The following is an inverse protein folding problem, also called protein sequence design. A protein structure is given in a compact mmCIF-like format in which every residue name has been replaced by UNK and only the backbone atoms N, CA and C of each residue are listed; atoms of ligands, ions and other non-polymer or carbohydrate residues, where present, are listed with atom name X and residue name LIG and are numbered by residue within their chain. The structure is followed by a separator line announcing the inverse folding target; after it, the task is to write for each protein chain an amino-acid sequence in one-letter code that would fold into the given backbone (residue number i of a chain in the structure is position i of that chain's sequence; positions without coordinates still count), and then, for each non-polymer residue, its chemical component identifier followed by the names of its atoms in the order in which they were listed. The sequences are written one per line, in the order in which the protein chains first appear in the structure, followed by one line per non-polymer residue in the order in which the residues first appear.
data_IF_784426762053
#
_entry.id   IF_784426762053
#
_cell.length_a   1.000
_cell.length_b   1.000
_cell.length_c   1.000
_cell.angle_alpha   90.00
_cell.angle_beta   90.00
_cell.angle_gamma   90.00
#
_symmetry.space_group_name_H-M   'P 1'
#
loop_
_entity.id
_entity.type
_entity.pdbx_description
1 polymer ?
#
# COMPACT_ATOMS: atom_id res chain seq x y z
N UNK A 1 -12.58 -10.64 12.40
CA UNK A 1 -12.37 -11.24 11.24
C UNK A 1 -12.34 -10.63 10.26
N UNK A 2 -11.73 -10.10 9.74
CA UNK A 2 -11.28 -9.35 8.48
C UNK A 2 -9.63 -9.16 8.16
N UNK A 3 -9.15 -10.68 7.67
CA UNK A 3 -7.83 -10.87 7.74
C UNK A 3 -7.20 -9.96 6.37
N UNK A 4 -6.85 -8.65 6.30
CA UNK A 4 -6.31 -8.36 5.59
C UNK A 4 -4.66 -8.20 5.54
N UNK A 5 -4.38 -9.38 5.00
CA UNK A 5 -3.07 -9.07 4.42
C UNK A 5 -2.58 -7.78 3.77
N UNK A 6 -1.63 -6.85 4.28
CA UNK A 6 -1.20 -6.16 3.39
C UNK A 6 0.05 -7.13 2.39
N UNK A 7 -1.03 -7.69 1.75
CA UNK A 7 0.10 -8.16 0.28
C UNK A 7 1.16 -7.32 0.52
N UNK A 8 2.49 -7.84 0.56
CA UNK A 8 3.80 -7.76 -0.16
C UNK A 8 3.72 -7.28 -1.92
N UNK A 9 4.08 -6.43 -2.36
CA UNK A 9 3.43 -6.08 -3.65
C UNK A 9 4.91 -6.47 -4.29
N UNK A 10 4.62 -8.02 -4.77
CA UNK A 10 6.03 -8.63 -5.25
C UNK A 10 5.35 -8.16 -6.68
N UNK A 11 5.58 -7.63 -7.31
CA UNK A 11 5.52 -7.39 -8.69
C UNK A 11 5.52 -8.67 -9.24
N UNK A 12 4.58 -8.76 -10.12
CA UNK A 12 4.44 -10.10 -11.21
C UNK A 12 5.50 -9.88 -12.36
N UNK A 13 6.68 -10.12 -11.75
CA UNK A 13 8.01 -10.12 -12.96
C UNK A 13 7.14 -11.23 -13.85
N UNK A 14 7.00 -11.80 -14.87
CA UNK A 14 6.25 -12.50 -15.56
C UNK A 14 8.08 -13.14 -16.08
N UNK A 15 7.82 -14.66 -15.63
CA UNK A 15 8.86 -15.74 -15.57
C UNK A 15 9.48 -15.54 -17.36
N UNK A 16 10.46 -15.33 -17.78
CA UNK A 16 11.47 -14.66 -18.82
C UNK A 16 10.72 -15.38 -20.41
N UNK A 17 9.04 -14.85 -20.27
CA UNK A 17 8.96 -15.69 -21.85
C UNK A 17 8.57 -14.58 -23.13
N UNK A 18 9.67 -15.05 -24.18
CA UNK A 18 9.14 -14.03 -25.54
C UNK A 18 7.79 -13.97 -26.19
N UNK A 19 6.72 -13.38 -25.34
CA UNK A 19 5.69 -12.77 -25.70
C UNK A 19 5.61 -11.17 -26.27
N UNK A 20 5.29 -10.91 -27.41
CA UNK A 20 5.03 -9.84 -27.88
C UNK A 20 4.59 -8.74 -27.04
N UNK A 21 4.76 -7.28 -26.63
CA UNK A 21 4.70 -6.27 -25.96
C UNK A 21 2.64 -6.18 -25.51
N UNK A 22 2.11 -6.13 -26.57
CA UNK A 22 0.45 -5.75 -26.95
C UNK A 22 0.10 -6.93 -25.91
N UNK A 23 0.06 -8.41 -26.08
CA UNK A 23 -0.21 -9.03 -25.51
C UNK A 23 -0.08 -9.17 -24.28
N UNK A 24 1.15 -8.47 -23.18
CA UNK A 24 1.47 -8.46 -22.11
C UNK A 24 0.27 -7.32 -22.02
N UNK A 25 0.11 -6.07 -22.65
CA UNK A 25 -0.47 -5.01 -21.86
C UNK A 25 -1.59 -5.60 -21.43
N UNK A 26 -2.85 -6.33 -22.56
CA UNK A 26 -3.62 -7.26 -22.33
C UNK A 26 -3.89 -7.39 -21.26
N UNK A 27 -3.07 -8.90 -21.02
CA UNK A 27 -3.00 -9.37 -19.21
C UNK A 27 -3.02 -8.56 -18.29
N UNK A 28 -2.32 -7.54 -18.48
CA UNK A 28 -2.04 -6.67 -17.17
C UNK A 28 -3.03 -6.23 -16.79
N UNK A 29 -4.10 -5.81 -17.93
CA UNK A 29 -5.12 -4.93 -18.11
C UNK A 29 -6.34 -5.96 -17.61
N UNK A 30 -6.30 -6.60 -18.35
CA UNK A 30 -7.22 -7.79 -17.97
C UNK A 30 -7.51 -8.81 -16.24
N UNK A 31 -5.90 -8.63 -15.88
CA UNK A 31 -5.86 -9.40 -14.79
C UNK A 31 -6.72 -8.38 -13.42
N UNK A 32 -6.15 -6.87 -13.95
CA UNK A 32 -7.17 -5.65 -13.04
C UNK A 32 -8.20 -5.63 -12.65
N UNK A 33 -8.56 -6.25 -13.59
CA UNK A 33 -10.46 -6.17 -14.16
C UNK A 33 -11.13 -6.17 -12.61
N UNK A 34 -10.75 -6.37 -11.64
CA UNK A 34 -11.67 -6.47 -10.09
C UNK A 34 -12.03 -5.38 -9.57
N UNK A 35 -11.30 -4.19 -10.17
CA UNK A 35 -11.14 -2.78 -9.65
C UNK A 35 -11.80 -1.92 -10.90
N UNK A 36 -12.24 -2.07 -12.03
CA UNK A 36 -12.94 -1.44 -12.69
C UNK A 36 -14.84 -1.42 -12.66
N UNK A 37 -14.88 -0.55 -13.03
CA UNK A 37 -16.50 -0.51 -12.74
C UNK A 37 -17.26 -1.27 -13.06
N UNK A 38 -18.39 -1.83 -12.24
CA UNK A 38 -19.08 -3.07 -12.89
C UNK A 38 -19.53 -3.08 -14.40
N UNK A 39 -19.28 -3.71 -15.05
CA UNK A 39 -19.44 -3.90 -16.65
C UNK A 39 -21.17 -3.66 -16.98
N UNK A 40 -22.04 -3.44 -16.11
CA UNK A 40 -23.08 -2.55 -16.20
C UNK A 40 -23.27 -1.41 -16.78
N UNK A 41 -22.08 -0.53 -16.34
CA UNK A 41 -22.03 1.37 -16.43
C UNK A 41 -21.96 1.38 -17.77
N UNK A 42 -21.11 0.28 -18.55
CA UNK A 42 -20.88 0.79 -19.99
C UNK A 42 -22.15 0.29 -20.65
N UNK A 43 -23.35 -1.17 -20.53
CA UNK A 43 -23.90 -1.29 -21.22
C UNK A 43 -24.78 -0.08 -20.94
N UNK A 44 -25.47 0.85 -19.51
CA UNK A 44 -26.01 2.05 -19.40
C UNK A 44 -25.87 2.50 -20.15
N UNK A 45 -24.12 3.13 -20.28
CA UNK A 45 -23.79 4.44 -21.12
C UNK A 45 -24.14 4.23 -22.90
N UNK A 46 -24.23 2.87 -23.06
CA UNK A 46 -24.07 2.38 -24.79
C UNK A 46 -25.75 2.72 -25.00
N UNK A 47 -26.68 2.40 -23.39
CA UNK A 47 -28.02 2.27 -24.08
C UNK A 47 -28.75 3.82 -24.20
N UNK A 48 -28.04 5.03 -23.12
CA UNK A 48 -28.28 6.61 -23.16
C UNK A 48 -27.55 6.60 -25.10
N UNK A 49 -26.42 6.62 -25.16
CA UNK A 49 -26.06 7.15 -26.35
C UNK A 49 -26.83 6.38 -27.68
N UNK A 50 -27.69 5.38 -27.46
CA UNK A 50 -28.11 4.41 -28.53
C UNK A 50 -30.08 5.68 -28.64
N UNK A 51 -30.36 5.75 -27.38
CA UNK A 51 -31.24 6.59 -27.31
C UNK A 51 -31.44 7.87 -27.64
N UNK A 52 -30.34 8.74 -27.32
CA UNK A 52 -29.93 10.14 -27.82
C UNK A 52 -29.64 10.18 -29.18
N UNK A 53 -28.94 9.12 -29.87
CA UNK A 53 -28.88 9.46 -31.16
C UNK A 53 -30.13 8.81 -31.81
N UNK A 54 -31.43 7.77 -31.33
CA UNK A 54 -32.24 7.67 -31.86
C UNK A 54 -33.36 8.99 -32.02
N UNK A 55 -33.08 9.73 -30.76
CA UNK A 55 -33.97 11.21 -30.63
C UNK A 55 -33.53 12.08 -31.67
N UNK A 56 -32.07 11.71 -31.93
CA UNK A 56 -31.61 12.93 -32.64
C UNK A 56 -31.70 12.78 -34.41
N UNK A 57 -31.76 11.71 -34.93
CA UNK A 57 -32.27 11.52 -36.27
C UNK A 57 -33.35 11.54 -36.07
N UNK A 58 -34.75 11.45 -35.16
CA UNK A 58 -35.95 11.62 -35.64
C UNK A 58 -36.30 12.89 -35.73
N UNK A 59 -35.54 14.01 -35.05
CA UNK A 59 -35.84 15.35 -34.89
C UNK A 59 -35.10 16.22 -36.25
N UNK A 60 -33.96 15.82 -36.22
CA UNK A 60 -32.71 16.35 -37.25
C UNK A 60 -33.17 15.76 -38.77
N UNK A 61 -33.53 14.55 -38.74
CA UNK A 61 -33.36 14.11 -40.17
C UNK A 61 -32.18 13.57 -40.78
N UNK A 62 -31.20 14.14 -40.45
CA UNK A 62 -29.53 14.06 -40.75
C UNK A 62 -28.98 13.03 -40.29
N UNK A 63 -28.60 12.21 -41.34
CA UNK A 63 -28.05 10.78 -40.33
C UNK A 63 -26.56 11.11 -40.28
N UNK A 64 -25.79 11.78 -40.61
CA UNK A 64 -24.85 12.51 -40.04
C UNK A 64 -24.17 13.18 -38.58
N UNK A 65 -25.21 13.63 -38.14
CA UNK A 65 -25.64 14.15 -36.37
C UNK A 65 -26.00 12.75 -35.70
N UNK A 66 -26.58 11.74 -36.29
CA UNK A 66 -26.82 10.51 -35.33
C UNK A 66 -25.76 10.08 -35.10
N UNK A 67 -24.68 10.46 -35.80
CA UNK A 67 -22.96 9.41 -36.17
C UNK A 67 -22.23 10.40 -35.04
N UNK A 68 -22.50 11.48 -34.98
CA UNK A 68 -21.54 12.29 -33.82
C UNK A 68 -22.17 12.33 -32.93
N UNK A 69 -24.08 12.17 -32.45
CA UNK A 69 -24.20 11.69 -31.11
C UNK A 69 -24.18 10.37 -30.50
N UNK A 70 -24.27 9.64 -30.86
CA UNK A 70 -23.55 8.10 -31.26
C UNK A 70 -22.39 7.99 -29.99
N UNK A 71 -21.29 8.76 -30.75
CA UNK A 71 -19.61 8.35 -30.04
C UNK A 71 -19.39 9.91 -29.11
N UNK A 72 -20.25 11.20 -29.27
CA UNK A 72 -19.89 11.82 -27.98
C UNK A 72 -20.61 11.22 -26.74
N UNK A 73 -21.46 10.86 -26.61
CA UNK A 73 -21.74 10.27 -24.94
C UNK A 73 -20.61 9.20 -24.83
N UNK A 74 -20.17 8.32 -25.52
CA UNK A 74 -18.91 7.63 -25.29
C UNK A 74 -17.96 7.88 -24.88
N UNK A 75 -17.49 8.65 -25.24
CA UNK A 75 -16.33 9.77 -25.01
C UNK A 75 -16.52 10.91 -24.44
N UNK A 76 -17.59 11.29 -24.13
CA UNK A 76 -17.54 12.07 -22.33
C UNK A 76 -18.45 10.92 -21.28
N UNK A 77 -18.74 9.83 -21.32
CA UNK A 77 -18.96 9.11 -20.31
C UNK A 77 -17.04 8.66 -19.99
N UNK A 78 -16.49 8.44 -21.00
CA UNK A 78 -15.28 8.11 -20.97
C UNK A 78 -14.53 8.97 -20.46
N UNK A 79 -14.70 10.06 -20.85
CA UNK A 79 -14.13 11.40 -20.27
C UNK A 79 -14.52 11.57 -18.58
N UNK A 80 -15.24 11.77 -18.48
CA UNK A 80 -16.17 11.71 -16.77
C UNK A 80 -15.47 10.44 -16.07
N UNK A 81 -15.49 9.14 -16.91
CA UNK A 81 -14.96 8.44 -15.86
C UNK A 81 -13.82 8.29 -15.42
N UNK A 82 -12.79 9.13 -17.07
CA UNK A 82 -11.07 9.45 -16.92
C UNK A 82 -11.18 10.48 -15.17
N UNK A 83 -11.89 11.60 -15.47
CA UNK A 83 -12.30 12.94 -14.38
C UNK A 83 -12.42 11.93 -13.09
N UNK A 84 -13.50 10.93 -12.62
CA UNK A 84 -13.91 10.72 -11.48
C UNK A 84 -13.40 9.70 -11.30
N UNK A 85 -12.34 8.83 -11.78
CA UNK A 85 -11.15 7.96 -12.02
C UNK A 85 -10.24 8.52 -11.61
N UNK A 86 -9.98 10.06 -11.54
CA UNK A 86 -8.34 10.66 -11.38
C UNK A 86 -9.09 11.77 -10.02
N UNK A 87 -10.21 11.58 -9.80
CA UNK A 87 -10.57 11.95 -8.25
C UNK A 87 -10.57 11.81 -6.98
N UNK A 88 -10.41 10.31 -7.00
CA UNK A 88 -10.43 9.48 -5.75
C UNK A 88 -8.55 9.04 -5.26
N UNK A 89 -8.51 9.00 -4.33
CA UNK A 89 -7.08 8.77 -3.94
C UNK A 89 -6.65 7.03 -4.13
N UNK A 90 -7.61 6.11 -4.06
CA UNK A 90 -7.54 4.77 -4.39
C UNK A 90 -6.98 4.59 -5.71
N UNK A 91 -7.44 5.51 -6.92
CA UNK A 91 -7.40 5.55 -8.15
C UNK A 91 -5.75 6.25 -8.60
N UNK A 92 -4.93 7.25 -7.81
CA UNK A 92 -3.78 7.59 -8.15
C UNK A 92 -2.83 6.96 -7.58
N UNK A 93 -3.28 5.86 -6.24
CA UNK A 93 -2.11 4.23 -6.35
C UNK A 93 -2.27 3.12 -7.52
N UNK A 94 -3.84 3.30 -7.81
CA UNK A 94 -3.82 2.05 -8.84
C UNK A 94 -2.97 2.11 -10.44
N UNK A 95 -3.13 3.54 -10.37
CA UNK A 95 -2.21 4.29 -12.05
C UNK A 95 -0.80 4.37 -11.70
N UNK A 96 -0.54 4.28 -10.51
CA UNK A 96 1.05 4.20 -9.85
C UNK A 96 1.58 2.81 -10.26
N UNK A 97 0.66 2.07 -9.63
CA UNK A 97 1.13 0.31 -9.78
C UNK A 97 1.00 -0.24 -11.40
N UNK A 98 0.03 0.35 -12.02
CA UNK A 98 -0.14 0.10 -13.65
C UNK A 98 1.10 0.89 -14.42
N UNK A 99 1.15 1.99 -13.96
CA UNK A 99 2.69 2.45 -14.41
C UNK A 99 4.20 1.91 -14.43
N UNK A 100 4.42 1.15 -13.14
CA UNK A 100 5.22 0.26 -12.84
C UNK A 100 4.70 -0.91 -13.68
N UNK A 101 3.94 -1.20 -13.87
CA UNK A 101 4.14 -2.67 -14.54
C UNK A 101 4.35 -2.47 -15.87
N UNK A 102 3.65 -1.29 -16.19
CA UNK A 102 3.97 -1.12 -18.26
C UNK A 102 5.29 -0.83 -18.31
N UNK A 103 5.72 0.15 -17.08
CA UNK A 103 7.55 0.58 -17.26
C UNK A 103 8.39 -0.48 -17.14
N UNK A 104 7.76 -1.93 -16.48
CA UNK A 104 8.38 -3.15 -16.18
C UNK A 104 8.46 -4.22 -17.19
N UNK A 105 7.38 -3.85 -18.34
CA UNK A 105 7.52 -4.46 -19.58
C UNK A 105 8.58 -4.00 -20.61
N UNK A 106 8.66 -2.61 -20.38
CA UNK A 106 10.03 -1.97 -21.68
C UNK A 106 11.57 -1.84 -20.89
N UNK A 107 11.52 -1.50 -19.84
CA UNK A 107 12.67 -1.64 -18.86
C UNK A 107 12.10 -2.16 -17.61
N UNK A 108 13.21 -3.53 -17.07
CA UNK A 108 12.41 -3.87 -15.81
C UNK A 108 14.29 -2.79 -15.08
N UNK A 109 15.24 -2.25 -15.48
CA UNK A 109 15.88 -1.52 -14.80
C UNK A 109 15.24 -0.88 -13.94
N UNK A 110 14.78 0.50 -14.75
CA UNK A 110 14.25 1.75 -14.70
C UNK A 110 13.00 1.51 -13.94
N UNK A 111 11.94 0.13 -13.90
CA UNK A 111 10.92 -0.11 -13.20
C UNK A 111 11.35 -0.19 -11.42
N UNK A 112 12.57 -1.74 -11.54
CA UNK A 112 13.37 -1.29 -10.25
C UNK A 112 13.83 -0.12 -9.65
N UNK A 113 14.33 0.97 -10.03
CA UNK A 113 15.11 1.75 -9.75
C UNK A 113 13.74 2.71 -8.71
N UNK A 114 12.37 2.89 -9.95
CA UNK A 114 11.28 3.73 -9.59
C UNK A 114 10.39 2.63 -8.71
N UNK A 115 10.65 1.28 -8.25
CA UNK A 115 9.84 0.86 -7.14
C UNK A 115 10.56 0.87 -5.82
N UNK A 116 11.80 1.07 -5.78
CA UNK A 116 13.07 1.05 -4.84
C UNK A 116 12.44 2.55 -4.27
N UNK A 117 12.28 4.02 -5.24
CA UNK A 117 12.23 5.11 -4.75
C UNK A 117 10.94 5.28 -4.25
N UNK A 118 10.23 4.64 -4.99
CA UNK A 118 8.46 4.91 -4.81
C UNK A 118 8.65 3.97 -3.28
N UNK A 119 9.25 2.65 -2.69
CA UNK A 119 8.69 1.77 -1.74
C UNK A 119 9.43 2.67 -0.52
N UNK A 120 10.44 3.61 -0.74
CA UNK A 120 11.63 4.27 0.25
C UNK A 120 10.94 5.50 0.73
N UNK A 121 10.04 6.53 -0.17
CA UNK A 121 9.70 7.58 -0.38
C UNK A 121 8.76 7.73 1.17
N UNK A 122 7.48 7.07 1.37
CA UNK A 122 6.71 6.95 2.56
C UNK A 122 7.89 6.85 3.95
N UNK A 123 9.20 6.44 3.83
CA UNK A 123 10.08 6.23 5.18
C UNK A 123 11.32 7.56 5.55
N UNK A 124 11.42 8.04 3.66
CA UNK A 124 12.42 9.38 3.77
C UNK A 124 11.62 10.62 4.05
N UNK A 125 10.19 11.06 4.26
CA UNK A 125 9.30 11.52 4.36
C UNK A 125 8.56 11.18 5.41
N UNK A 126 8.81 10.17 6.54
CA UNK A 126 8.20 10.14 7.49
C UNK A 126 7.68 11.02 8.43
N UNK A 127 6.04 11.23 8.55
CA UNK A 127 5.25 12.23 9.28
C UNK A 127 5.63 11.67 10.98
N UNK A 128 6.02 10.90 11.51
CA UNK A 128 6.42 10.66 12.33
C UNK A 128 7.82 9.90 12.34
N UNK A 129 8.74 9.75 14.45
CA UNK A 129 9.97 9.83 14.61
C UNK A 129 10.19 7.71 13.84
N UNK A 130 10.88 7.55 13.06
CA UNK A 130 11.22 6.17 12.89
C UNK A 130 11.86 5.27 14.11
N UNK A 131 11.56 3.95 14.52
CA UNK A 131 12.42 3.74 15.69
C UNK A 131 12.47 2.03 15.07
N UNK A 132 13.81 1.58 14.95
CA UNK A 132 14.55 0.50 14.30
C UNK A 132 15.31 -0.07 15.70
N UNK A 133 15.81 -1.37 14.70
CA UNK A 133 17.41 -1.59 15.47
C UNK A 133 18.68 -0.65 15.55
N UNK A 134 19.42 -0.94 16.73
CA UNK A 134 20.51 -0.28 16.56
C UNK A 134 21.63 -0.77 15.57
N UNK A 135 22.85 -0.08 15.18
CA UNK A 135 23.88 -0.67 13.88
C UNK A 135 24.59 -1.32 14.02
N UNK A 136 24.58 -1.79 15.46
CA UNK A 136 25.39 -3.12 15.93
C UNK A 136 24.68 -4.56 15.80
N UNK A 137 23.29 -4.42 15.93
CA UNK A 137 22.67 -5.62 16.02
C UNK A 137 22.67 -6.35 14.01
N UNK A 138 23.08 -7.33 14.22
CA UNK A 138 23.68 -7.98 13.06
C UNK A 138 22.27 -8.09 12.21
N UNK A 139 22.73 -8.69 11.30
CA UNK A 139 21.13 -9.40 10.13
C UNK A 139 20.98 -8.53 8.86
N UNK A 140 19.87 -8.87 7.70
CA UNK A 140 19.40 -8.12 6.96
C UNK A 140 18.68 -7.07 7.26
N UNK A 141 18.59 -5.50 7.39
CA UNK A 141 17.85 -4.18 7.34
C UNK A 141 17.15 -4.42 5.88
N UNK A 142 15.86 -4.48 5.99
CA UNK A 142 14.46 -4.34 5.18
C UNK A 142 13.52 -3.52 4.99
N UNK A 143 13.32 -2.67 4.41
CA UNK A 143 11.64 -1.69 4.40
C UNK A 143 10.73 -3.09 4.68
N UNK A 144 10.17 -2.59 5.71
CA UNK A 144 8.55 -3.64 6.15
C UNK A 144 7.82 -2.91 5.47
N UNK A 145 5.91 -3.29 5.68
CA UNK A 145 5.54 -2.66 5.13
C UNK A 145 5.05 -1.17 5.74
N UNK A 146 4.14 -0.55 4.82
CA UNK A 146 3.49 0.70 4.92
C UNK A 146 1.94 0.63 5.19
N UNK A 147 1.67 1.41 5.89
CA UNK A 147 0.10 1.44 6.22
C UNK A 147 -0.34 3.01 6.20
N UNK A 148 -1.60 2.73 5.25
CA UNK A 148 -2.30 4.26 4.78
C UNK A 148 -3.53 4.22 4.98
N UNK A 149 -3.76 5.70 5.42
CA UNK A 149 -5.65 5.67 5.79
C UNK A 149 -5.94 7.12 4.77
N UNK A 150 -6.51 6.82 3.80
CA UNK A 150 -7.32 8.18 2.75
C UNK A 150 -8.54 8.72 4.26
N UNK A 151 -8.59 9.95 4.14
CA UNK A 151 -9.76 10.45 4.91
C UNK A 151 -10.69 10.63 3.60
N UNK A 152 -11.92 10.84 3.72
CA UNK A 152 -12.60 10.68 2.98
C UNK A 152 -13.27 11.55 1.82
N UNK A 153 -11.68 13.11 2.33
CA UNK A 153 -12.02 14.22 1.00
C UNK A 153 -10.53 14.13 1.00
N UNK A 154 -9.93 13.77 1.83
CA UNK A 154 -8.29 14.30 2.32
C UNK A 154 -7.04 13.78 1.29
N UNK A 155 -6.15 14.42 1.26
CA UNK A 155 -4.71 13.24 0.54
C UNK A 155 -4.53 11.91 1.42
N UNK A 156 -3.65 10.71 0.93
CA UNK A 156 -4.21 9.87 1.62
C UNK A 156 -2.53 10.46 2.76
N UNK A 157 -2.98 9.79 3.22
CA UNK A 157 -1.91 9.40 4.98
C UNK A 157 -1.30 8.36 5.52
N UNK A 158 0.35 8.62 5.76
CA UNK A 158 0.75 7.05 5.91
C UNK A 158 0.85 7.44 7.62
N UNK A 159 -0.17 6.08 8.12
CA UNK A 159 -0.63 5.99 9.31
C UNK A 159 0.61 5.15 10.30
N UNK A 160 1.39 4.14 9.69
CA UNK A 160 1.71 3.07 9.86
C UNK A 160 3.30 2.84 8.77
N UNK A 161 4.53 2.68 9.76
CA UNK A 161 5.54 2.54 8.99
C UNK A 161 6.54 1.02 9.77
N UNK A 162 6.64 0.20 9.08
CA UNK A 162 7.43 -1.22 9.38
C UNK A 162 8.70 -0.75 9.07
N UNK A 163 9.76 -1.16 9.41
CA UNK A 163 11.51 -1.46 9.58
C UNK A 163 11.52 -2.83 10.23
N UNK A 164 12.01 -3.97 8.75
CA UNK A 164 12.23 -5.25 9.32
C UNK A 164 13.98 -5.84 10.12
N UNK A 165 14.03 -6.45 10.66
CA UNK A 165 15.09 -6.82 10.67
C UNK A 165 14.93 -8.30 10.70
N UNK A 166 16.31 -9.21 9.75
CA UNK A 166 16.65 -10.57 9.83
C UNK A 166 17.71 -10.98 9.96
N UNK A 167 17.65 -11.85 11.16
CA UNK A 167 18.76 -12.13 11.54
C UNK A 167 18.76 -13.80 12.24
N UNK A 168 18.26 -14.72 11.18
CA UNK A 168 17.90 -15.98 11.85
C UNK A 168 16.54 -16.15 12.17
N UNK A 169 16.60 -15.11 13.48
CA UNK A 169 14.35 -14.83 13.79
C UNK A 169 14.66 -13.48 13.66
N UNK A 170 13.24 -13.35 13.01
CA UNK A 170 12.82 -12.23 12.11
C UNK A 170 12.32 -10.61 13.25
N UNK A 171 12.88 -9.82 13.13
CA UNK A 171 12.29 -8.80 14.33
C UNK A 171 12.17 -7.44 13.29
N UNK A 172 10.50 -7.05 13.10
CA UNK A 172 10.19 -6.01 12.81
C UNK A 172 8.99 -5.01 13.61
N UNK A 173 9.65 -4.06 13.87
CA UNK A 173 9.42 -2.42 14.29
C UNK A 173 8.39 -1.91 13.27
N UNK A 174 7.34 -1.82 13.64
CA UNK A 174 6.07 -0.87 13.53
C UNK A 174 5.71 0.68 14.33
N UNK A 175 5.85 1.46 14.08
CA UNK A 175 5.55 2.58 14.21
C UNK A 175 4.27 3.22 13.53
N UNK A 176 3.30 3.89 14.63
CA UNK A 176 2.08 3.47 13.90
C UNK A 176 1.36 5.60 15.09
N UNK A 177 1.12 6.06 13.98
CA UNK A 177 0.46 7.36 14.38
C UNK A 177 -1.49 6.96 15.43
N UNK A 178 -1.08 7.36 16.00
CA UNK A 178 -2.18 7.21 17.19
C UNK A 178 -4.14 8.17 17.04
N UNK A 179 -3.86 8.83 15.85
CA UNK A 179 -5.46 8.98 15.12
C UNK A 179 -6.60 8.35 14.77
N UNK A 180 -7.62 8.53 15.62
CA UNK A 180 -8.94 8.46 15.21
C UNK A 180 -9.90 7.04 15.08
N UNK A 181 -9.16 6.15 14.51
CA UNK A 181 -9.88 4.61 14.73
C UNK A 181 -9.36 3.14 13.97
N UNK A 182 -8.02 3.39 13.41
CA UNK A 182 -7.41 2.31 13.04
C UNK A 182 -6.23 1.70 14.14
N UNK A 183 -5.76 2.75 15.26
CA UNK A 183 -4.52 1.92 16.39
C UNK A 183 -5.26 1.62 17.39
N UNK A 184 -6.44 2.22 17.80
CA UNK A 184 -7.25 1.80 19.32
C UNK A 184 -8.02 0.09 18.50
N UNK A 185 -8.39 -0.02 17.21
CA UNK A 185 -8.71 -1.68 17.38
C UNK A 185 -8.04 -2.33 17.22
N UNK A 186 -6.77 -1.92 16.38
CA UNK A 186 -5.54 -3.11 17.22
C UNK A 186 -4.99 -3.46 17.75
N UNK A 187 -4.92 -2.13 18.70
CA UNK A 187 -4.27 -2.14 20.14
C UNK A 187 -5.37 -3.23 21.17
N UNK A 188 -6.83 -2.77 20.71
CA UNK A 188 -7.80 -3.43 21.72
C UNK A 188 -8.10 -4.81 21.03
N UNK A 189 -7.95 -5.04 19.74
CA UNK A 189 -8.08 -6.84 19.38
C UNK A 189 -7.07 -7.31 19.82
N UNK A 190 -5.23 -6.58 20.04
CA UNK A 190 -4.51 -7.53 20.77
C UNK A 190 -4.42 -7.31 22.15
N UNK A 191 -5.58 -6.49 22.92
CA UNK A 191 -5.78 -6.58 24.58
C UNK A 191 -6.57 -7.06 24.69
N UNK A 192 -7.78 -8.26 24.52
CA UNK A 192 -8.81 -8.56 24.90
C UNK A 192 -8.43 -9.78 25.36
N UNK A 193 -7.15 -10.78 25.53
CA UNK A 193 -6.63 -12.28 25.02
C UNK A 193 -5.38 -12.55 26.62
N UNK A 194 -5.84 -12.96 27.49
CA UNK A 194 -5.27 -13.55 28.82
C UNK A 194 -3.58 -13.86 28.58
N UNK A 195 -2.88 -14.11 27.71
CA UNK A 195 -1.57 -14.74 27.91
C UNK A 195 -0.70 -13.70 27.39
N UNK A 196 -0.92 -12.39 28.06
CA UNK A 196 0.63 -11.53 28.00
C UNK A 196 1.55 -11.35 29.02
N UNK A 197 2.08 -10.22 28.76
CA UNK A 197 3.51 -9.90 29.77
C UNK A 197 3.94 -8.55 29.96
N UNK A 198 4.77 -7.84 30.49
CA UNK A 198 5.12 -6.83 30.39
C UNK A 198 7.04 -6.95 30.27
N UNK A 199 7.29 -6.43 29.64
CA UNK A 199 8.51 -6.12 29.17
C UNK A 199 9.31 -4.91 28.90
N UNK A 200 10.29 -4.44 29.87
CA UNK A 200 11.07 -3.17 29.49
C UNK A 200 11.95 -2.79 28.02
N UNK A 201 11.74 -2.48 27.51
CA UNK A 201 12.65 -2.19 26.16
C UNK A 201 12.96 -0.72 26.39
N UNK A 202 14.25 -0.52 25.86
CA UNK A 202 15.06 0.55 25.77
C UNK A 202 14.60 0.81 24.42
N UNK A 203 14.11 2.31 24.68
CA UNK A 203 13.85 3.40 23.60
C UNK A 203 14.64 4.62 23.70
N UNK A 204 15.23 4.81 22.65
CA UNK A 204 16.57 5.87 22.71
C UNK A 204 17.20 6.05 24.42
N UNK A 205 17.56 4.26 24.17
CA UNK A 205 18.30 4.51 25.88
C UNK A 205 17.13 5.00 27.08
N UNK A 206 16.71 4.83 27.10
CA UNK A 206 15.27 5.07 27.80
C UNK A 206 14.51 3.64 27.81
N UNK A 207 14.44 3.19 29.31
CA UNK A 207 13.21 2.13 29.52
C UNK A 207 11.62 2.18 29.46
N UNK A 208 11.60 1.46 28.87
CA UNK A 208 9.59 2.08 28.01
C UNK A 208 8.91 0.57 28.15
N UNK A 209 7.80 0.94 29.04
CA UNK A 209 7.10 -0.71 29.48
C UNK A 209 6.69 -0.80 28.10
N UNK A 210 6.52 -1.79 27.49
CA UNK A 210 6.33 -2.98 26.66
C UNK A 210 5.19 -3.65 27.03
N UNK A 211 4.05 -3.29 26.41
CA UNK A 211 2.78 -4.93 27.20
C UNK A 211 3.12 -6.11 25.80
N UNK A 212 3.42 -7.34 25.86
CA UNK A 212 3.61 -8.17 24.73
C UNK A 212 2.20 -9.44 24.94
N UNK A 213 2.30 -10.25 23.61
CA UNK A 213 1.04 -11.18 23.81
C UNK A 213 1.87 -12.26 22.77
N UNK A 214 1.64 -13.36 23.43
CA UNK A 214 1.79 -14.60 22.51
C UNK A 214 1.04 -14.52 21.61
N UNK A 215 1.76 -14.96 19.87
CA UNK A 215 0.78 -15.46 19.15
C UNK A 215 1.17 -16.27 18.44
N UNK A 216 0.80 -17.41 16.89
CA UNK A 216 1.25 -18.56 16.93
C UNK A 216 2.34 -18.55 15.87
N UNK A 217 2.27 -16.92 15.31
CA UNK A 217 3.58 -16.70 14.58
C UNK A 217 4.64 -15.58 15.52
N UNK A 218 4.76 -15.63 16.59
CA UNK A 218 5.83 -15.25 17.72
C UNK A 218 5.46 -14.26 18.77
N UNK A 219 5.96 -13.35 19.16
CA UNK A 219 5.28 -12.60 20.18
C UNK A 219 5.25 -10.79 19.62
N UNK A 220 4.21 -9.70 19.90
CA UNK A 220 3.62 -8.74 19.72
C UNK A 220 3.60 -8.06 20.58
N UNK A 221 4.71 -7.09 20.72
CA UNK A 221 5.23 -6.50 21.52
C UNK A 221 4.65 -4.76 21.61
N UNK A 222 3.72 -4.34 22.24
CA UNK A 222 3.39 -2.59 22.29
C UNK A 222 3.70 -1.71 23.22
N UNK A 223 4.00 -0.44 23.32
CA UNK A 223 3.72 0.60 24.19
C UNK A 223 3.49 1.87 22.91
N UNK A 224 3.07 3.13 24.06
CA UNK A 224 2.85 4.01 23.51
C UNK A 224 3.82 4.88 23.72
N UNK A 225 4.97 6.08 23.04
CA UNK A 225 5.08 6.51 23.37
C UNK A 225 5.06 7.85 22.18
N UNK A 226 4.72 9.38 23.15
CA UNK A 226 4.17 10.90 22.72
C UNK A 226 2.91 10.30 22.17
N UNK A 227 2.31 10.57 21.09
CA UNK A 227 1.65 10.79 19.58
C UNK A 227 1.37 9.32 19.03
N UNK A 228 2.37 8.66 19.56
CA UNK A 228 2.96 7.21 18.55
C UNK A 228 2.74 6.35 18.92
N UNK A 229 2.19 5.05 18.48
CA UNK A 229 2.43 3.75 19.20
C UNK A 229 3.23 2.78 18.63
N UNK A 230 4.53 2.10 19.41
CA UNK A 230 5.88 1.04 18.62
C UNK A 230 4.78 -0.16 18.87
N UNK A 231 5.06 -0.57 17.89
CA UNK A 231 4.52 -2.31 18.00
C UNK A 231 6.35 -3.18 17.45
N UNK A 232 6.72 -4.20 18.12
CA UNK A 232 7.69 -4.82 18.01
C UNK A 232 7.04 -6.40 17.63
N UNK A 233 7.17 -6.82 16.94
CA UNK A 233 7.08 -8.08 16.24
C UNK A 233 8.09 -9.08 16.04
N UNK A 234 8.37 -10.18 17.01
CA UNK A 234 9.51 -10.94 17.25
C UNK A 234 9.50 -12.43 17.65
N UNK A 235 10.32 -12.94 17.33
CA UNK A 235 10.54 -14.40 18.19
C UNK A 235 10.70 -14.11 19.70
N UNK A 236 9.82 -14.83 20.64
CA UNK A 236 9.91 -14.97 22.33
C UNK A 236 11.42 -14.59 22.78
N UNK A 237 12.55 -15.21 22.10
CA UNK A 237 13.66 -15.46 22.61
C UNK A 237 14.54 -14.11 22.63
N UNK A 238 13.76 -13.62 20.92
CA UNK A 238 15.10 -12.18 20.28
C UNK A 238 14.55 -10.96 21.28
N UNK A 239 13.03 -11.12 22.18
CA UNK A 239 12.19 -9.72 22.56
C UNK A 239 12.74 -9.40 23.68
N UNK A 240 13.77 -10.04 24.52
CA UNK A 240 14.66 -9.62 25.51
C UNK A 240 15.62 -8.27 25.45
N UNK A 241 16.31 -9.17 23.59
CA UNK A 241 18.06 -8.59 23.38
C UNK A 241 17.13 -7.30 22.56
N UNK A 242 15.79 -6.82 22.35
CA UNK A 242 15.85 -5.68 21.43
C UNK A 242 15.83 -4.45 22.38
N UNK A 243 16.60 -3.76 21.41
CA UNK A 243 17.18 -2.08 21.70
C UNK A 243 16.45 -1.11 20.61
N UNK A 244 15.69 0.00 20.94
CA UNK A 244 15.02 0.64 19.78
C UNK A 244 15.75 2.10 19.62
N UNK A 245 16.02 2.44 18.98
CA UNK A 245 16.91 3.55 18.50
C UNK A 245 15.76 4.09 17.30
N UNK A 246 16.20 5.57 16.99
CA UNK A 246 15.52 6.74 16.26
C UNK A 246 16.07 6.74 15.12
N UNK A 247 15.79 6.13 13.60
CA UNK A 247 16.24 6.20 12.65
C UNK A 247 16.11 7.25 11.80
N UNK A 248 17.20 8.01 11.65
CA UNK A 248 17.67 9.22 10.49
C UNK A 248 17.71 8.78 9.27
N UNK A 249 19.04 8.20 9.23
CA UNK A 249 19.43 7.65 7.97
C UNK A 249 18.46 5.94 7.35
N UNK A 250 17.38 6.19 6.93
CA UNK A 250 17.01 4.72 6.46
C UNK A 250 17.31 4.07 5.10
N UNK A 251 18.52 4.86 4.44
CA UNK A 251 19.55 4.31 3.57
C UNK A 251 19.93 2.68 3.86
N UNK A 252 20.32 1.93 4.73
CA UNK A 252 20.71 1.05 5.43
C UNK A 252 19.93 0.31 4.85
N UNK A 253 18.38 0.38 5.13
CA UNK A 253 17.23 -0.46 4.54
C UNK A 253 16.40 -0.47 3.53
N UNK A 254 17.12 0.64 2.55
CA UNK A 254 16.70 0.71 0.60
C UNK A 254 17.62 -0.41 0.45
N UNK A 255 19.04 -0.21 1.00
CA UNK A 255 20.09 -0.73 0.37
C UNK A 255 20.09 -2.37 0.61
N UNK A 256 19.52 -3.11 1.78
CA UNK A 256 19.17 -4.12 2.30
C UNK A 256 20.30 -4.58 2.59
N UNK A 257 21.22 -3.94 3.16
CA UNK A 257 22.41 -3.76 3.88
C UNK A 257 22.81 -5.03 5.44
N UNK A 258 23.31 -5.80 5.30
CA UNK A 258 23.72 -6.04 6.76
C UNK A 258 25.08 -5.06 7.15
N UNK A 259 25.09 -4.56 8.10
CA UNK A 259 26.05 -3.77 8.93
C UNK A 259 27.28 -5.15 9.24
#
# INVERSE_FOLDING_TARGET
MTSRGSAEYRPLLPAGGRRPLPMRLVQIVRSHRSHLPAPWIYVVALLVGVALAAVTWWLLRSWWLSALVLIAPARVAALLFAATAFTGGRAAETWSRLKLDVLASVSQRRARELAVRRRAAPFRDAPFPLYGLPPTWHGRRMLGSTSSTADRRGPMRTTALELRHVNGSTVDVEVCRLDDDGVAVRLDELGADADGGVVLIPVDGQRCEFRYRASDDGVVAHAQVDDHAILVHCDRSALEDVELVRITDVQPYIDGMAP
#
